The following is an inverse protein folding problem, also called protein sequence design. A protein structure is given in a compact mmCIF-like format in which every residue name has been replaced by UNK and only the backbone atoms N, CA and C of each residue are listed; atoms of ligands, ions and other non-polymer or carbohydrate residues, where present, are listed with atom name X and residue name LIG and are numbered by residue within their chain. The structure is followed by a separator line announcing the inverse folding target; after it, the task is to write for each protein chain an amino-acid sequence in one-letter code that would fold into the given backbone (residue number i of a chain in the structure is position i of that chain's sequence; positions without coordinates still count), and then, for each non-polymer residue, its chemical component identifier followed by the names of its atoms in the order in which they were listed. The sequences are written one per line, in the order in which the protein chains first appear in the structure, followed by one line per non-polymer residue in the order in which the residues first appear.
data_IF_937380214051
#
_entry.id   IF_937380214051
#
_cell.length_a   1.000
_cell.length_b   1.000
_cell.length_c   1.000
_cell.angle_alpha   90.00
_cell.angle_beta   90.00
_cell.angle_gamma   90.00
#
_symmetry.space_group_name_H-M   'P 1'
#
loop_
_entity.id
_entity.type
_entity.pdbx_description
1 polymer ?
#
# COMPACT_ATOMS: atom_id res chain seq x y z
N UNK A 1 -0.23 1.79 6.63
CA UNK A 1 0.49 2.65 5.49
C UNK A 1 0.52 4.15 5.37
N UNK A 2 1.50 5.23 4.51
CA UNK A 2 1.36 6.17 5.22
C UNK A 2 1.84 7.05 3.56
N UNK A 3 0.98 8.08 2.60
CA UNK A 3 1.28 8.15 1.55
C UNK A 3 1.58 9.72 1.29
N UNK A 4 2.91 10.33 0.66
CA UNK A 4 2.78 11.48 0.17
C UNK A 4 2.27 12.29 -0.88
N UNK A 5 1.43 13.06 -1.18
CA UNK A 5 1.63 13.44 -2.71
C UNK A 5 1.33 14.40 -3.06
N UNK A 6 1.87 15.17 -3.52
CA UNK A 6 1.57 16.64 -3.25
C UNK A 6 0.25 16.85 -4.46
N UNK A 7 -0.10 18.25 -3.55
CA UNK A 7 -1.79 18.83 -3.83
C UNK A 7 -1.85 18.98 -5.26
N UNK A 8 -0.58 19.92 -5.67
CA UNK A 8 -0.96 20.20 -6.83
C UNK A 8 -0.32 19.43 -8.12
N UNK A 9 0.20 18.28 -8.04
CA UNK A 9 0.83 17.96 -9.37
C UNK A 9 0.24 16.32 -8.86
N UNK A 10 -0.14 16.01 -7.80
CA UNK A 10 -0.70 14.64 -8.08
C UNK A 10 0.47 13.87 -7.62
N UNK A 11 1.75 14.00 -7.93
CA UNK A 11 2.75 13.16 -7.81
C UNK A 11 3.13 12.76 -6.46
N UNK A 12 3.00 11.18 -6.29
CA UNK A 12 3.61 10.82 -5.21
C UNK A 12 5.00 10.99 -4.80
N UNK A 13 5.35 11.03 -3.38
CA UNK A 13 6.76 11.01 -2.77
C UNK A 13 7.38 9.64 -2.53
N UNK A 14 8.32 9.48 -1.94
CA UNK A 14 9.20 8.06 -1.52
C UNK A 14 8.61 7.16 -2.05
N UNK A 15 9.08 7.35 -3.62
CA UNK A 15 9.48 5.78 -4.08
C UNK A 15 10.41 5.00 -3.67
N UNK A 16 11.53 5.08 -3.14
CA UNK A 16 11.63 4.22 -2.79
C UNK A 16 10.94 3.15 -0.99
N UNK A 17 9.69 3.64 -0.89
CA UNK A 17 8.60 2.75 -0.01
C UNK A 17 7.78 2.33 -1.04
N UNK A 18 7.82 0.86 -0.97
CA UNK A 18 6.96 0.16 -2.30
C UNK A 18 5.78 0.56 -2.53
N UNK A 19 4.81 0.81 -1.26
CA UNK A 19 3.32 1.12 -1.44
C UNK A 19 2.99 2.45 -2.44
N UNK A 20 4.20 3.50 -1.55
CA UNK A 20 4.20 4.99 -2.43
C UNK A 20 4.64 4.69 -4.21
N UNK A 21 6.05 3.92 -4.30
CA UNK A 21 6.23 3.48 -5.82
C UNK A 21 4.94 2.86 -6.15
N UNK A 22 4.27 2.02 -6.06
CA UNK A 22 2.85 1.50 -6.46
C UNK A 22 2.18 2.70 -6.73
N UNK A 23 1.76 3.78 -6.29
CA UNK A 23 0.86 4.62 -6.33
C UNK A 23 0.98 6.10 -7.06
N UNK A 24 2.89 6.16 -7.58
CA UNK A 24 3.76 6.61 -8.34
C UNK A 24 3.32 6.37 -9.75
N UNK A 25 3.35 5.19 -10.31
CA UNK A 25 2.64 4.44 -11.45
C UNK A 25 1.43 4.90 -12.01
N UNK A 26 0.46 5.00 -10.99
CA UNK A 26 -1.29 5.74 -11.58
C UNK A 26 -1.31 7.06 -11.62
N UNK A 27 -0.23 8.09 -11.07
CA UNK A 27 -0.57 9.56 -10.37
C UNK A 27 -0.97 10.82 -11.47
N UNK A 28 -0.89 10.51 -12.81
CA UNK A 28 -1.34 11.17 -13.73
C UNK A 28 -2.93 10.38 -13.81
N UNK A 29 -3.53 9.15 -13.70
CA UNK A 29 -4.13 8.85 -13.85
C UNK A 29 -5.18 9.66 -12.29
N UNK A 30 -4.69 9.03 -11.24
CA UNK A 30 -5.15 10.01 -9.69
C UNK A 30 -5.61 11.34 -10.06
N UNK A 31 -4.35 12.53 -10.41
CA UNK A 31 -4.54 13.40 -10.84
C UNK A 31 -5.78 13.96 -11.40
N UNK A 32 -6.02 13.23 -12.73
CA UNK A 32 -6.76 13.82 -13.84
C UNK A 32 -8.02 13.09 -13.14
N UNK A 33 -8.13 12.55 -12.02
CA UNK A 33 -9.69 11.79 -11.61
C UNK A 33 -10.08 12.74 -10.43
N UNK A 34 -9.45 13.55 -9.97
CA UNK A 34 -9.23 14.59 -9.08
C UNK A 34 -9.99 16.28 -9.56
N UNK A 35 -9.38 16.42 -10.88
CA UNK A 35 -9.24 17.32 -11.48
C UNK A 35 -10.89 17.26 -11.82
N UNK A 36 -11.29 16.20 -12.51
CA UNK A 36 -12.27 16.01 -13.06
C UNK A 36 -13.57 16.40 -12.41
N UNK A 37 -13.26 16.26 -10.38
CA UNK A 37 -14.12 17.18 -9.71
C UNK A 37 -14.35 17.88 -9.26
N UNK A 38 -13.02 19.07 -9.80
CA UNK A 38 -12.66 20.47 -9.65
C UNK A 38 -12.35 20.44 -7.80
N UNK A 39 -11.27 18.87 -7.65
CA UNK A 39 -10.77 18.81 -5.97
C UNK A 39 -9.33 18.93 -6.10
N UNK A 40 -8.23 19.64 -5.41
CA UNK A 40 -7.01 19.30 -5.42
C UNK A 40 -6.90 18.42 -4.31
N UNK A 41 -7.38 17.64 -3.30
CA UNK A 41 -7.63 17.22 -2.21
C UNK A 41 -8.26 16.13 -2.28
N UNK A 42 -8.52 14.75 -2.13
CA UNK A 42 -9.36 14.13 -2.05
C UNK A 42 -10.09 14.49 -0.44
N UNK A 43 -11.28 13.96 -0.78
CA UNK A 43 -12.06 13.48 0.91
C UNK A 43 -12.04 11.83 1.88
N UNK A 44 -11.58 11.63 2.82
CA UNK A 44 -11.77 10.78 2.96
C UNK A 44 -12.57 9.53 2.58
N UNK A 45 -13.76 9.47 2.36
CA UNK A 45 -14.98 8.93 1.37
C UNK A 45 -14.65 8.90 -0.03
N UNK A 46 -13.42 9.62 -0.72
CA UNK A 46 -13.70 9.46 -2.34
C UNK A 46 -12.89 8.35 -3.09
N UNK A 47 -14.04 7.75 -4.36
CA UNK A 47 -13.58 6.67 -4.34
C UNK A 47 -12.50 6.33 -4.89
N UNK A 48 -11.53 7.40 -5.65
CA UNK A 48 -10.26 7.43 -6.21
C UNK A 48 -9.51 6.61 -4.99
N UNK A 49 -9.59 6.62 -3.82
CA UNK A 49 -8.65 6.55 -3.03
C UNK A 49 -9.25 4.95 -2.34
N UNK A 50 -10.32 4.69 -2.59
CA UNK A 50 -10.54 2.92 -2.38
C UNK A 50 -10.16 2.18 -3.52
N UNK A 51 -10.04 3.05 -5.25
CA UNK A 51 -9.21 2.70 -6.56
C UNK A 51 -7.50 1.90 -5.96
N UNK A 52 -7.05 3.37 -5.26
CA UNK A 52 -5.55 3.39 -5.33
C UNK A 52 -5.06 2.78 -3.99
N UNK A 53 -6.05 2.27 -2.76
CA UNK A 53 -5.75 0.92 -2.66
C UNK A 53 -5.90 0.01 -3.20
N UNK A 54 -6.53 -0.29 -3.42
CA UNK A 54 -7.00 -1.48 -4.45
C UNK A 54 -5.91 -1.99 -5.68
N UNK A 55 -5.05 -0.65 -6.27
CA UNK A 55 -4.10 -0.27 -6.87
C UNK A 55 -2.71 -1.35 -6.20
N UNK A 56 -2.45 -0.46 -4.99
CA UNK A 56 -1.38 -1.10 -4.02
C UNK A 56 -1.35 -2.55 -3.92
N UNK A 57 -3.00 -3.25 -4.06
CA UNK A 57 -3.02 -4.53 -3.32
C UNK A 57 -2.45 -5.66 -4.67
N UNK A 58 -3.29 -4.42 -5.84
CA UNK A 58 -2.88 -5.46 -7.08
C UNK A 58 -1.55 -5.62 -7.26
N UNK A 59 -0.47 -4.68 -6.75
CA UNK A 59 0.99 -4.71 -6.95
C UNK A 59 1.63 -5.45 -5.59
N UNK A 60 1.04 -5.07 -4.36
CA UNK A 60 1.65 -6.20 -3.52
C UNK A 60 0.96 -7.91 -3.46
N UNK A 61 0.13 -8.09 -4.05
CA UNK A 61 -0.17 -9.64 -4.12
C UNK A 61 1.27 -10.48 -4.82
N UNK A 62 1.90 -10.02 -6.05
CA UNK A 62 2.64 -10.79 -7.00
C UNK A 62 3.85 -10.72 -5.99
N UNK A 63 3.92 -9.91 -4.98
CA UNK A 63 5.30 -9.80 -4.09
C UNK A 63 5.59 -11.14 -3.03
N UNK A 64 4.10 -11.53 -2.51
CA UNK A 64 4.02 -12.55 -1.62
C UNK A 64 4.79 -14.15 -2.20
N UNK A 65 5.30 -14.24 -3.61
CA UNK A 65 5.92 -15.33 -4.20
C UNK A 65 7.18 -14.72 -5.12
N UNK A 66 7.80 -13.37 -4.98
CA UNK A 66 8.86 -12.69 -5.63
C UNK A 66 9.64 -12.84 -4.12
N UNK A 67 11.16 -13.10 -5.15
CA UNK A 67 11.96 -12.56 -4.40
C UNK A 67 12.45 -11.06 -4.39
N UNK A 68 12.78 -10.06 -3.85
CA UNK A 68 12.80 -8.60 -3.71
C UNK A 68 14.09 -8.70 -3.60
N UNK A 69 15.51 -8.13 -4.55
CA UNK A 69 16.39 -7.95 -4.55
C UNK A 69 16.73 -5.99 -4.27
N UNK A 70 17.89 -5.43 -3.50
CA UNK A 70 17.98 -4.40 -3.39
C UNK A 70 18.76 -3.44 -4.67
N UNK A 71 18.15 -2.67 -4.79
CA UNK A 71 18.82 -1.89 -5.93
C UNK A 71 20.18 -1.67 -5.75
N UNK A 72 21.55 -1.78 -6.62
CA UNK A 72 22.57 -1.12 -6.59
C UNK A 72 23.47 -2.41 -6.23
N UNK A 73 23.28 -3.59 -4.60
CA UNK A 73 23.95 -4.08 -4.02
C UNK A 73 23.74 -5.36 -4.69
N UNK A 74 22.27 -5.78 -5.38
CA UNK A 74 21.88 -7.20 -5.46
C UNK A 74 21.70 -8.20 -4.30
N UNK A 75 21.84 -7.60 -3.23
CA UNK A 75 21.70 -8.34 -1.70
C UNK A 75 19.68 -8.79 -1.66
N UNK A 76 19.74 -9.83 -1.75
CA UNK A 76 17.88 -10.64 -1.20
C UNK A 76 17.95 -10.04 0.34
N UNK A 77 16.61 -9.03 -0.32
CA UNK A 77 16.00 -8.08 0.91
C UNK A 77 15.12 -8.97 1.18
N UNK A 78 14.35 -9.93 0.61
CA UNK A 78 13.24 -10.71 0.53
C UNK A 78 13.34 -12.26 0.18
N UNK A 79 12.66 -13.26 0.43
CA UNK A 79 12.78 -14.56 -0.35
C UNK A 79 11.16 -14.62 -0.33
N UNK A 80 11.04 -15.70 -1.43
CA UNK A 80 9.59 -15.78 -1.55
C UNK A 80 8.86 -16.57 -0.24
N UNK A 81 7.45 -16.59 -0.07
CA UNK A 81 6.73 -16.95 0.84
C UNK A 81 7.04 -18.72 0.44
N UNK A 82 7.18 -19.71 1.28
CA UNK A 82 6.76 -20.86 1.29
C UNK A 82 5.52 -21.83 0.40
N UNK A 83 5.06 -21.87 -0.42
CA UNK A 83 4.07 -22.30 -0.52
C UNK A 83 3.34 -23.65 -0.40
N UNK A 84 2.17 -23.82 0.47
CA UNK A 84 1.87 -24.46 0.93
C UNK A 84 1.10 -26.22 -0.23
N UNK A 85 1.16 -25.58 -1.34
CA UNK A 85 0.43 -26.20 -2.51
C UNK A 85 1.00 -25.91 -3.91
N UNK A 86 1.52 -26.59 -5.18
CA UNK A 86 1.75 -26.19 -5.94
C UNK A 86 1.25 -24.51 -6.69
N UNK A 87 1.96 -23.81 -7.23
CA UNK A 87 1.43 -22.53 -7.19
C UNK A 87 0.76 -21.90 -8.57
N UNK A 88 -0.61 -21.40 -8.78
CA UNK A 88 -0.70 -20.82 -9.73
C UNK A 88 -1.19 -19.64 -10.24
N UNK A 89 -1.21 -19.33 -11.23
CA UNK A 89 -1.64 -17.91 -12.10
C UNK A 89 -2.62 -17.38 -11.86
N UNK A 90 -3.22 -16.19 -11.16
CA UNK A 90 -4.45 -15.65 -10.99
C UNK A 90 -3.99 -14.38 -11.34
N UNK A 91 -5.11 -13.78 -12.64
CA UNK A 91 -5.23 -12.59 -13.49
C UNK A 91 -6.42 -11.72 -12.47
N UNK A 92 -5.26 -10.56 -12.05
CA UNK A 92 -6.66 -9.83 -10.89
C UNK A 92 -7.23 -9.05 -11.63
N UNK A 93 -6.35 -8.55 -12.78
CA UNK A 93 -7.58 -7.50 -13.34
C UNK A 93 -8.90 -7.91 -13.56
N UNK A 94 -9.56 -9.04 -13.80
CA UNK A 94 -10.78 -9.15 -13.86
C UNK A 94 -11.51 -9.23 -12.51
N UNK A 95 -11.16 -9.27 -11.37
CA UNK A 95 -11.42 -9.08 -10.21
C UNK A 95 -11.60 -7.84 -9.50
N UNK A 96 -10.79 -7.09 -10.11
CA UNK A 96 -10.63 -5.27 -10.29
C UNK A 96 -11.54 -4.45 -11.43
N UNK A 97 -11.64 -4.95 -12.41
CA UNK A 97 -12.37 -4.48 -13.69
C UNK A 97 -12.65 -3.17 -13.31
N UNK A 98 -13.11 -3.27 -12.50
CA UNK A 98 -14.19 -1.70 -12.24
C UNK A 98 -13.42 -0.19 -11.79
N UNK A 99 -12.04 -0.92 -11.04
CA UNK A 99 -10.99 -0.15 -10.70
C UNK A 99 -10.44 0.94 -12.37
N UNK A 100 -10.63 2.15 -11.88
CA UNK A 100 -10.31 3.41 -13.05
C UNK A 100 -8.42 2.84 -13.35
N UNK A 101 -7.91 2.44 -12.04
CA UNK A 101 -6.23 2.59 -12.69
C UNK A 101 -6.12 1.25 -13.27
N UNK A 102 -7.07 0.34 -13.03
CA UNK A 102 -6.58 -0.81 -13.62
C UNK A 102 -7.54 -1.05 -15.30
N UNK A 103 -8.76 -0.53 -15.49
CA UNK A 103 -9.01 0.27 -17.03
C UNK A 103 -8.50 1.06 -17.71
N UNK A 104 -7.39 2.12 -17.33
CA UNK A 104 -6.58 2.87 -17.74
C UNK A 104 -5.31 1.97 -18.36
N UNK A 105 -4.74 1.40 -17.30
CA UNK A 105 -3.60 0.87 -17.60
C UNK A 105 -3.84 -0.35 -18.86
N UNK A 106 -4.89 -1.01 -18.46
CA UNK A 106 -5.37 -2.28 -19.41
C UNK A 106 -5.65 -1.40 -21.20
N UNK A 107 -6.11 -0.47 -21.19
CA UNK A 107 -6.41 0.39 -22.28
C UNK A 107 -5.24 0.72 -22.77
N UNK A 108 -3.89 0.80 -22.70
CA UNK A 108 -2.64 1.36 -23.13
C UNK A 108 -1.94 0.00 -23.70
N UNK A 109 -1.32 0.54 -23.82
CA UNK A 109 -0.30 -0.90 -24.95
C UNK A 109 0.86 -2.06 -23.72
N UNK A 110 0.37 -1.46 -22.47
CA UNK A 110 1.10 -2.02 -21.77
C UNK A 110 0.92 -3.32 -21.03
N UNK A 111 1.79 -4.43 -20.65
CA UNK A 111 1.67 -5.63 -20.58
C UNK A 111 0.90 -6.24 -19.67
N UNK A 112 0.71 -6.93 -20.01
CA UNK A 112 -0.62 -8.16 -18.96
C UNK A 112 0.24 -8.70 -17.57
N UNK A 113 1.59 -8.42 -17.72
CA UNK A 113 2.07 -9.32 -16.53
C UNK A 113 1.80 -8.28 -14.94
N UNK A 114 1.51 -7.05 -15.01
CA UNK A 114 1.16 -6.32 -13.82
C UNK A 114 0.11 -7.13 -13.30
N UNK A 115 -0.84 -7.80 -13.78
CA UNK A 115 -2.07 -7.85 -13.43
C UNK A 115 -2.18 -9.94 -12.63
N UNK A 116 -0.63 -10.35 -12.74
CA UNK A 116 -0.54 -11.85 -12.32
C UNK A 116 -0.12 -11.98 -11.12
N UNK A 117 -0.40 -12.72 -10.10
CA UNK A 117 -0.05 -13.34 -8.83
C UNK A 117 -0.25 -14.57 -9.07
N UNK A 118 1.33 -15.15 -8.52
CA UNK A 118 1.39 -16.76 -7.81
C UNK A 118 0.58 -16.88 -6.80
N UNK A 119 -0.13 -17.82 -6.57
CA UNK A 119 -0.51 -18.35 -5.17
C UNK A 119 -1.36 -19.50 -5.20
N UNK A 120 -1.37 -20.22 -3.87
CA UNK A 120 -1.39 -21.31 -4.06
C UNK A 120 -2.69 -21.57 -4.78
N UNK A 121 -2.70 -23.05 -5.94
CA UNK A 121 -3.65 -23.06 -6.67
C UNK A 121 -5.26 -23.70 -5.62
N UNK A 122 -5.45 -24.23 -4.75
CA UNK A 122 -6.51 -24.13 -4.08
C UNK A 122 -6.66 -23.20 -3.22
N UNK A 123 -6.73 -21.91 -3.27
CA UNK A 123 -7.13 -20.57 -2.92
C UNK A 123 -7.96 -20.17 -3.90
N UNK A 124 -9.26 -19.43 -3.96
CA UNK A 124 -9.30 -17.82 -4.53
C UNK A 124 -9.54 -16.81 -4.10
N UNK A 125 -9.22 -15.73 -5.80
CA UNK A 125 -8.97 -13.89 -4.22
C UNK A 125 -10.63 -13.67 -4.88
N UNK A 126 -11.22 -13.02 -3.94
CA UNK A 126 -12.48 -12.17 -3.42
C UNK A 126 -11.85 -10.44 -3.21
N UNK A 127 -12.77 -9.89 -4.04
CA UNK A 127 -12.74 -8.43 -3.54
C UNK A 127 -13.84 -8.07 -2.96
N UNK A 128 -13.79 -7.66 -1.66
CA UNK A 128 -15.05 -6.64 -1.21
C UNK A 128 -14.87 -5.02 -1.52
N UNK A 129 -15.85 -4.47 -1.88
CA UNK A 129 -16.24 -2.97 -1.57
C UNK A 129 -17.10 -3.12 -0.68
N UNK A 130 -17.01 -2.50 0.73
CA UNK A 130 -18.39 -1.62 0.92
C UNK A 130 -18.89 -0.15 -0.10
N UNK A 131 -20.28 -0.36 -0.42
CA UNK A 131 -20.74 0.80 -1.26
C UNK A 131 -20.62 2.24 -0.61
N UNK A 132 -20.76 2.70 0.67
CA UNK A 132 -21.02 3.29 1.28
C UNK A 132 -19.97 3.30 2.74
N UNK A 133 -19.03 2.55 2.92
CA UNK A 133 -17.73 3.45 3.48
C UNK A 133 -17.49 4.40 3.98
N UNK A 134 -17.56 4.96 4.89
CA UNK A 134 -17.17 5.91 5.57
C UNK A 134 -16.06 5.38 6.88
N UNK A 135 -14.72 5.80 6.27
CA UNK A 135 -14.34 6.50 4.97
C UNK A 135 -13.61 5.52 3.98
N UNK A 136 -12.90 5.69 2.97
CA UNK A 136 -12.96 4.34 2.08
C UNK A 136 -11.84 3.51 2.14
N UNK A 137 -12.46 2.25 1.88
CA UNK A 137 -11.61 0.61 2.70
C UNK A 137 -11.72 -0.15 1.41
N UNK A 138 -11.08 -0.80 1.18
CA UNK A 138 -10.94 -2.29 0.32
C UNK A 138 -10.72 -3.27 0.96
N UNK A 139 -11.25 -4.15 1.09
CA UNK A 139 -11.13 -5.89 1.65
C UNK A 139 -10.43 -6.88 0.31
N UNK A 140 -9.02 -7.54 0.55
CA UNK A 140 -9.30 -8.83 -0.96
C UNK A 140 -9.04 -9.61 0.62
N UNK A 141 -9.81 -11.10 0.40
CA UNK A 141 -9.85 -12.15 1.15
C UNK A 141 -8.94 -13.25 -0.53
N UNK A 142 -8.21 -13.72 0.20
CA UNK A 142 -7.30 -14.86 -0.50
C UNK A 142 -8.62 -16.38 0.02
N UNK A 143 -9.24 -17.36 -0.55
CA UNK A 143 -10.10 -17.85 0.35
C UNK A 143 -9.51 -19.47 -0.23
N UNK A 144 -9.20 -20.16 0.80
CA UNK A 144 -9.42 -21.48 1.05
C UNK A 144 -10.89 -22.27 -0.32
N UNK A 145 -10.35 -23.59 -1.26
CA UNK A 145 -11.52 -24.09 -1.53
C UNK A 145 -11.68 -25.22 -0.75
N UNK A 146 -13.05 -25.87 -0.78
CA UNK A 146 -13.68 -26.50 0.04
C UNK A 146 -12.47 -27.59 1.18
N UNK A 147 -11.49 -28.40 0.44
CA UNK A 147 -10.89 -29.08 1.33
C UNK A 147 -9.49 -28.35 1.89
N UNK A 148 -8.95 -27.05 1.59
CA UNK A 148 -8.29 -26.28 2.06
C UNK A 148 -8.06 -26.25 3.27
N UNK A 149 -6.97 -26.42 4.18
CA UNK A 149 -7.07 -25.55 5.33
C UNK A 149 -7.38 -24.52 5.96
N UNK A 150 -6.97 -23.96 4.66
CA UNK A 150 -7.78 -22.24 5.13
C UNK A 150 -8.81 -21.71 4.64
N UNK A 151 -9.35 -21.22 5.51
CA UNK A 151 -10.61 -20.76 5.55
C UNK A 151 -10.63 -19.68 4.77
N UNK A 152 -9.93 -18.06 5.14
CA UNK A 152 -9.60 -17.13 4.59
C UNK A 152 -8.50 -16.34 5.32
N UNK A 153 -7.90 -15.55 4.05
CA UNK A 153 -6.53 -14.91 4.23
C UNK A 153 -7.44 -13.41 4.26
N UNK A 154 -7.32 -12.43 4.45
CA UNK A 154 -7.63 -11.17 3.97
C UNK A 154 -6.82 -9.90 4.89
N UNK A 155 -7.13 -8.75 3.80
CA UNK A 155 -6.13 -7.77 3.93
C UNK A 155 -7.10 -6.57 3.63
N UNK A 156 -7.33 -5.49 4.48
CA UNK A 156 -7.97 -4.95 4.22
C UNK A 156 -7.88 -3.54 4.99
N UNK A 157 -7.72 -1.89 3.83
CA UNK A 157 -6.94 -1.19 4.00
C UNK A 157 -8.38 -0.15 3.93
N UNK A 158 -7.89 0.77 5.30
CA UNK A 158 -8.74 1.96 5.50
C UNK A 158 -8.19 3.15 5.41
N UNK A 159 -8.60 4.28 4.65
CA UNK A 159 -8.00 5.91 4.62
C UNK A 159 -8.54 6.04 5.90
N UNK A 160 -8.03 6.36 6.99
CA UNK A 160 -8.31 7.32 8.38
C UNK A 160 -7.98 8.91 8.47
N UNK A 161 -7.15 9.42 7.90
CA UNK A 161 -6.75 10.66 7.82
C UNK A 161 -6.12 11.18 6.62
N UNK A 162 -6.42 12.05 6.35
CA UNK A 162 -5.26 13.11 5.31
C UNK A 162 -4.89 14.23 5.88
N UNK A 163 -4.05 14.84 5.99
CA UNK A 163 -3.37 15.85 6.67
C UNK A 163 -2.31 16.47 5.48
N UNK A 164 -1.78 17.71 6.35
CA UNK A 164 -0.69 18.26 5.76
C UNK A 164 0.32 17.14 6.38
N UNK A 165 1.43 16.99 4.99
CA UNK A 165 2.63 16.01 5.90
C UNK A 165 4.21 17.14 5.67
N UNK A 166 3.52 17.81 6.35
CA UNK A 166 4.97 18.80 6.41
C UNK A 166 6.18 18.49 7.42
N UNK A 167 5.26 18.12 8.52
CA UNK A 167 6.21 17.69 9.46
C UNK A 167 6.70 16.63 9.59
N UNK A 168 5.87 15.50 8.80
CA UNK A 168 6.71 13.79 8.47
C UNK A 168 8.10 14.18 7.42
N UNK A 169 7.75 15.35 6.43
CA UNK A 169 9.16 15.43 5.50
C UNK A 169 9.84 16.28 5.85
N UNK A 170 9.80 17.35 7.42
CA UNK A 170 11.08 17.60 7.93
C UNK A 170 12.24 16.61 8.90
N UNK A 171 11.08 15.71 9.05
CA UNK A 171 11.73 14.75 9.93
C UNK A 171 12.65 13.70 8.76
N UNK A 172 11.75 13.35 7.48
CA UNK A 172 12.45 12.71 6.84
C UNK A 172 13.83 13.30 6.28
N UNK A 173 14.04 14.82 6.31
CA UNK A 173 14.92 15.32 6.25
C UNK A 173 15.99 15.21 7.06
N UNK A 174 16.07 14.73 8.39
CA UNK A 174 16.48 15.01 9.55
C UNK A 174 16.60 15.66 10.41
N UNK A 175 15.21 16.95 10.19
CA UNK A 175 15.37 18.04 11.26
C UNK A 175 14.11 17.51 12.00
N UNK A 176 14.09 18.17 13.08
CA UNK A 176 13.52 17.82 14.64
C UNK A 176 12.40 18.87 14.48
N UNK A 177 10.99 19.02 14.74
CA UNK A 177 10.27 19.74 14.64
C UNK A 177 9.49 19.63 15.79
N UNK A 178 9.40 21.39 16.10
CA UNK A 178 9.03 21.42 18.07
C UNK A 178 7.89 21.68 17.95
N UNK A 179 7.59 22.87 17.05
CA UNK A 179 6.46 23.32 17.37
C UNK A 179 5.98 24.00 15.40
N UNK A 180 5.01 23.88 15.30
CA UNK A 180 3.73 24.50 13.99
C UNK A 180 3.29 25.59 14.86
N UNK A 181 3.79 27.02 13.97
CA UNK A 181 3.50 27.84 14.57
C UNK A 181 1.93 28.66 13.99
N UNK A 182 0.93 28.56 14.60
CA UNK A 182 -0.62 28.55 14.21
C UNK A 182 -0.67 30.45 13.74
N UNK A 183 -1.16 30.42 12.26
CA UNK A 183 -1.29 31.56 11.80
C UNK A 183 -0.42 32.41 11.12
N UNK A 184 0.67 32.08 11.87
CA UNK A 184 2.38 32.04 10.86
C UNK A 184 2.46 31.02 9.87
N UNK A 185 3.13 31.45 8.66
CA UNK A 185 3.46 30.32 7.35
C UNK A 185 5.14 29.57 8.09
N UNK A 186 5.13 29.20 8.92
CA UNK A 186 6.18 29.08 10.00
C UNK A 186 6.39 27.54 11.11
N UNK A 187 7.56 27.02 10.82
CA UNK A 187 7.86 25.89 11.47
C UNK A 187 8.97 25.97 12.42
N UNK A 188 8.74 25.34 13.50
CA UNK A 188 9.92 25.55 14.33
C UNK A 188 10.71 24.50 14.72
N UNK A 189 12.11 24.40 13.85
CA UNK A 189 12.30 22.80 14.47
C UNK A 189 13.65 22.85 15.03
N UNK A 190 14.19 21.98 15.89
CA UNK A 190 15.97 22.05 16.71
C UNK A 190 16.47 22.77 16.43
N UNK A 191 16.86 22.58 15.01
CA UNK A 191 18.00 22.88 14.15
C UNK A 191 17.74 23.99 13.47
N UNK A 192 16.54 24.41 12.98
CA UNK A 192 16.22 25.84 12.19
C UNK A 192 14.79 26.24 12.52
N UNK A 193 14.55 27.77 12.06
CA UNK A 193 13.56 27.89 11.42
C UNK A 193 12.91 27.65 10.07
N UNK A 194 12.31 27.24 10.04
CA UNK A 194 11.64 26.84 8.46
C UNK A 194 10.26 27.75 8.40
N UNK A 195 10.55 28.75 7.47
CA UNK A 195 9.35 29.68 6.51
C UNK A 195 9.28 30.46 5.45
N UNK A 196 8.64 30.71 4.71
CA UNK A 196 8.24 31.04 3.37
C UNK A 196 8.38 30.65 2.76
N UNK A 197 9.37 30.62 1.51
CA UNK A 197 9.47 29.64 0.54
C UNK A 197 9.45 28.67 0.91
N UNK A 198 10.46 28.09 1.74
CA UNK A 198 10.52 26.87 1.94
C UNK A 198 9.18 26.33 3.03
N UNK A 199 8.13 26.92 3.55
CA UNK A 199 7.28 26.42 4.05
C UNK A 199 6.27 26.20 2.82
N UNK A 200 6.47 27.04 2.33
CA UNK A 200 4.94 27.00 0.91
C UNK A 200 5.09 25.79 -0.06
N UNK A 201 6.76 25.11 -0.01
CA UNK A 201 7.20 23.77 -0.46
C UNK A 201 6.84 22.92 0.09
N UNK A 202 6.97 22.86 1.38
CA UNK A 202 6.33 21.77 2.31
C UNK A 202 4.93 21.30 1.79
N UNK A 203 3.75 22.66 2.72
CA UNK A 203 2.76 22.78 2.47
C UNK A 203 2.12 22.16 1.62
N UNK A 204 2.62 21.94 0.18
CA UNK A 204 2.09 21.10 -1.10
C UNK A 204 1.95 20.27 -1.01
N UNK A 205 2.29 19.21 0.45
CA UNK A 205 2.41 18.10 0.54
C UNK A 205 1.14 17.53 1.44
N UNK A 206 0.62 16.65 1.01
CA UNK A 206 -0.82 16.35 2.09
C UNK A 206 0.10 14.99 2.34
N UNK A 207 -0.48 14.45 3.17
CA UNK A 207 -0.51 12.68 3.66
C UNK A 207 -1.89 12.52 3.57
N UNK A 208 -1.51 11.08 3.30
CA UNK A 208 -2.84 9.92 3.43
C UNK A 208 -2.75 8.66 4.53
N UNK A 209 -3.18 8.69 5.40
CA UNK A 209 -3.29 7.56 6.27
C UNK A 209 -3.68 6.66 6.69
N UNK A 210 -3.28 5.51 6.10
CA UNK A 210 -3.88 4.17 6.14
C UNK A 210 -3.42 3.17 6.95
N UNK A 211 -4.53 2.82 7.61
CA UNK A 211 -4.81 1.11 8.26
C UNK A 211 -4.94 -0.10 7.36
N UNK A 212 -3.65 -0.56 7.95
CA UNK A 212 -3.91 -1.77 7.08
C UNK A 212 -4.29 -2.95 8.20
N UNK A 213 -5.28 -4.03 8.09
CA UNK A 213 -5.67 -4.97 8.74
C UNK A 213 -5.21 -6.07 7.90
N UNK A 214 -4.40 -7.05 8.75
CA UNK A 214 -4.19 -8.24 8.37
C UNK A 214 -4.90 -9.21 9.05
N UNK A 215 -5.77 -10.70 8.37
CA UNK A 215 -6.54 -11.35 9.56
C UNK A 215 -6.28 -13.00 8.79
N UNK A 216 -5.94 -13.56 9.79
CA UNK A 216 -6.55 -15.04 9.03
C UNK A 216 -7.45 -15.57 9.82
N UNK A 217 -7.99 -17.10 9.04
CA UNK A 217 -8.34 -17.97 9.75
C UNK A 217 -8.48 -19.52 9.08
N UNK A 218 -8.35 -20.25 10.41
CA UNK A 218 -8.45 -22.20 9.43
C UNK A 218 -9.34 -22.53 9.81
N UNK A 219 -9.67 -24.00 9.19
CA UNK A 219 -10.55 -24.45 9.43
C UNK A 219 -10.71 -25.63 10.28
N UNK A 220 -10.76 -25.52 11.23
CA UNK A 220 -11.17 -26.07 13.03
C UNK A 220 -11.09 -28.04 12.41
N UNK A 221 -12.11 -28.00 11.25
CA UNK A 221 -12.20 -29.13 11.20
C UNK A 221 -11.20 -29.83 10.24
N UNK A 222 -10.42 -29.13 9.49
CA UNK A 222 -9.47 -30.00 9.01
C UNK A 222 -8.41 -30.03 9.17
N UNK A 223 -8.39 -29.86 10.87
CA UNK A 223 -7.12 -29.72 11.67
C UNK A 223 -6.16 -31.32 11.10
N UNK A 224 -6.40 -32.45 11.39
CA UNK A 224 -5.41 -33.71 10.83
C UNK A 224 -5.35 -33.64 9.38
N UNK A 225 -5.85 -32.42 8.48
CA UNK A 225 -5.02 -32.56 7.49
C UNK A 225 -3.86 -32.59 7.19
N UNK A 226 -2.79 -33.32 6.03
CA UNK A 226 -1.69 -33.15 6.62
C UNK A 226 -0.83 -31.99 5.95
N UNK A 227 -1.19 -30.96 5.12
CA UNK A 227 -1.09 -29.81 4.94
C UNK A 227 -1.50 -28.96 6.08
N UNK A 228 -2.11 -28.70 7.12
CA UNK A 228 -2.97 -27.99 7.54
C UNK A 228 -1.48 -27.03 8.53
N UNK A 229 -0.13 -27.65 8.71
CA UNK A 229 0.62 -26.76 9.46
C UNK A 229 1.41 -26.09 8.72
N UNK A 230 1.60 -26.53 7.31
CA UNK A 230 2.10 -25.34 6.35
C UNK A 230 1.06 -24.17 5.94
N UNK A 231 -0.10 -24.95 5.84
CA UNK A 231 -1.27 -23.40 5.65
C UNK A 231 -1.09 -22.51 6.61
N UNK A 232 -0.70 -22.99 7.70
CA UNK A 232 -0.85 -22.15 9.09
C UNK A 232 0.59 -21.53 8.99
N UNK A 233 1.88 -21.83 8.90
CA UNK A 233 3.08 -21.20 8.30
C UNK A 233 2.99 -20.01 7.32
N UNK A 234 2.13 -20.55 6.32
CA UNK A 234 2.26 -19.40 4.96
C UNK A 234 1.12 -18.43 5.44
N UNK A 235 0.36 -18.65 6.04
CA UNK A 235 -1.05 -17.61 6.57
C UNK A 235 -0.33 -16.67 7.41
N UNK A 236 0.58 -17.40 8.29
CA UNK A 236 1.39 -16.52 9.36
C UNK A 236 2.74 -15.52 8.65
N UNK A 237 3.52 -16.02 7.61
CA UNK A 237 3.89 -15.68 6.99
C UNK A 237 4.04 -14.50 5.93
N UNK A 238 2.67 -14.64 5.55
CA UNK A 238 1.75 -13.48 4.66
C UNK A 238 1.61 -12.26 5.33
N UNK A 239 1.30 -12.98 6.79
CA UNK A 239 1.08 -11.76 7.37
C UNK A 239 1.80 -11.02 7.86
N UNK A 240 3.38 -11.24 8.24
CA UNK A 240 4.78 -10.78 8.46
C UNK A 240 4.85 -9.98 7.81
N UNK A 241 4.94 -10.52 6.12
CA UNK A 241 5.27 -9.90 4.51
C UNK A 241 4.41 -8.84 4.33
N UNK A 242 3.18 -8.71 4.56
CA UNK A 242 2.30 -7.77 4.68
C UNK A 242 2.71 -6.39 5.94
N UNK A 243 2.69 -6.84 6.85
CA UNK A 243 3.01 -6.23 7.96
C UNK A 243 4.51 -5.31 7.52
N UNK A 244 5.12 -5.75 6.76
CA UNK A 244 7.24 -5.14 6.65
C UNK A 244 6.81 -4.51 5.09
N UNK A 245 6.15 -4.79 4.53
CA UNK A 245 5.27 -3.87 2.86
C UNK A 245 4.83 -2.41 3.53
N UNK A 246 3.52 -2.75 4.07
CA UNK A 246 2.47 -1.99 4.51
C UNK A 246 3.07 -0.73 5.58
N UNK A 247 4.05 -1.33 6.66
CA UNK A 247 4.96 -0.30 8.02
C UNK A 247 5.57 0.60 7.58
N UNK A 248 4.98 1.76 7.04
CA UNK A 248 5.37 2.79 7.04
C UNK A 248 6.75 3.26 8.37
N UNK A 249 6.54 3.17 9.29
CA UNK A 249 7.22 3.22 10.69
C UNK A 249 8.61 1.91 10.59
N UNK A 250 8.52 1.33 10.44
CA UNK A 250 9.72 0.03 9.64
C UNK A 250 10.32 0.92 8.76
N UNK A 251 9.97 1.69 7.50
CA UNK A 251 10.24 2.32 6.46
C UNK A 251 11.06 3.32 6.86
N UNK A 252 10.67 4.38 7.90
CA UNK A 252 11.54 5.22 8.25
C UNK A 252 12.45 5.37 8.92
N UNK A 253 12.11 4.05 9.92
CA UNK A 253 13.72 4.09 11.21
C UNK A 253 14.77 3.47 10.27
N UNK A 254 14.34 2.64 8.60
CA UNK A 254 15.34 2.36 8.02
C UNK A 254 16.23 3.85 7.77
N UNK A 255 15.57 4.67 7.29
CA UNK A 255 15.85 4.99 6.62
C UNK A 255 16.82 6.74 7.58
N UNK A 256 16.23 6.82 8.72
CA UNK A 256 16.89 7.52 9.31
C UNK A 256 17.93 6.97 9.81
N UNK A 257 18.36 5.64 9.81
CA UNK A 257 19.51 4.75 10.22
C UNK A 257 20.72 4.87 9.15
N UNK A 258 20.27 4.94 8.03
CA UNK A 258 20.85 5.36 6.60
C UNK A 258 21.31 6.91 6.44
N UNK A 259 20.22 7.66 6.91
CA UNK A 259 21.02 9.55 6.77
C UNK A 259 22.30 9.40 7.62
N UNK A 260 21.93 8.47 8.64
CA UNK A 260 22.83 8.93 10.06
C UNK A 260 24.60 8.09 9.50
N UNK A 261 24.67 7.37 8.72
CA UNK A 261 25.98 6.98 7.99
C UNK A 261 26.70 7.56 7.25
#
# INVERSE_FOLDING_TARGET
MRLLVDKNSGRFGLTDYDPAFSAAVVWEIFKQELQSKNKLIPKLDDPVLRDLIEWIFINYLPKISSTEISPGDFHILSYPIPSPEPLSFFTLDETFKDNIFVKAIKSGRESKSFFNALLPRNVKIIRKRQKESHPAESEIIIKGKWFTPLNFLSITAMVVGIGSAATLLLQLMGYTPQAVVLGEDKIICAEKIVEREEFKKLEKWIEIEVIVTVKYKMRGGLFFHPKFREWCNWAENVCLHAKNYFDFNRYFEKKQIRNRK
#
